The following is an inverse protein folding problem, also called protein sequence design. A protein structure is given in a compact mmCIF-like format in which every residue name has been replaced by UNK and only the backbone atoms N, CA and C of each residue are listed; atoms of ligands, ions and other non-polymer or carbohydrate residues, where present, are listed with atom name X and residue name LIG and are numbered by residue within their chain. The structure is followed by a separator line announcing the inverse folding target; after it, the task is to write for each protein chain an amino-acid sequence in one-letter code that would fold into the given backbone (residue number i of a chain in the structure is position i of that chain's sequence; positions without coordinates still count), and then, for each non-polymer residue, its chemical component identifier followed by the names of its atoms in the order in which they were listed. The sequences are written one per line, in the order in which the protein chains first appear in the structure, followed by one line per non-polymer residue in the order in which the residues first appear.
data_IF_531657292239
#
_entry.id   IF_531657292239
#
_cell.length_a   1.000
_cell.length_b   1.000
_cell.length_c   1.000
_cell.angle_alpha   90.00
_cell.angle_beta   90.00
_cell.angle_gamma   90.00
#
_symmetry.space_group_name_H-M   'P 1'
#
loop_
_entity.id
_entity.type
_entity.pdbx_description
1 polymer ?
#
# COMPACT_ATOMS: atom_id res chain seq x y z
N UNK A 1 -12.37 -9.85 -5.65
CA UNK A 1 -11.23 -9.42 -5.02
C UNK A 1 -10.79 -11.24 -4.61
N UNK A 2 -9.62 -11.15 -5.67
CA UNK A 2 -8.31 -12.60 -5.56
C UNK A 2 -7.84 -12.92 -4.53
N UNK A 3 -7.62 -13.79 -3.86
CA UNK A 3 -6.79 -13.71 -3.03
C UNK A 3 -5.15 -13.85 -3.54
N UNK A 4 -4.45 -13.25 -2.78
CA UNK A 4 -3.15 -13.36 -3.60
C UNK A 4 -2.00 -13.81 -2.70
N UNK A 5 -1.62 -14.96 -2.83
CA UNK A 5 -0.45 -15.57 -1.70
C UNK A 5 0.98 -15.61 -2.59
N UNK A 6 1.66 -14.94 -1.13
CA UNK A 6 2.81 -14.47 -0.97
C UNK A 6 3.59 -15.28 -1.00
N UNK A 7 4.13 -15.57 -2.38
CA UNK A 7 5.32 -16.54 -2.33
C UNK A 7 6.67 -16.39 -2.14
N UNK A 8 6.86 -15.21 -2.01
CA UNK A 8 8.32 -14.48 -1.75
C UNK A 8 8.74 -14.31 -0.16
N UNK A 9 9.97 -15.48 -0.31
CA UNK A 9 11.09 -14.99 0.46
C UNK A 9 11.84 -13.70 -0.02
N UNK A 10 11.19 -12.36 0.21
CA UNK A 10 12.40 -11.30 -0.27
C UNK A 10 13.99 -11.69 -0.16
N UNK A 11 14.26 -10.89 -1.31
CA UNK A 11 16.05 -11.23 -1.34
C UNK A 11 16.23 -10.72 0.28
N UNK A 12 17.44 -11.14 0.41
CA UNK A 12 18.46 -11.40 1.46
C UNK A 12 18.97 -9.91 1.88
N UNK A 13 18.94 -9.02 1.04
CA UNK A 13 19.03 -7.80 1.10
C UNK A 13 17.72 -7.08 1.05
N UNK A 14 16.68 -6.97 0.81
CA UNK A 14 15.26 -6.81 1.15
C UNK A 14 14.97 -6.86 2.51
N UNK A 15 15.17 -8.20 3.20
CA UNK A 15 14.81 -8.56 4.16
C UNK A 15 15.72 -7.89 5.24
N UNK A 16 17.03 -8.01 5.37
CA UNK A 16 17.69 -6.98 5.96
C UNK A 16 17.34 -5.62 5.98
N UNK A 17 17.35 -5.13 4.62
CA UNK A 17 17.05 -3.30 4.59
C UNK A 17 15.50 -3.55 5.25
N UNK A 18 14.47 -4.36 5.39
CA UNK A 18 13.61 -4.30 5.80
C UNK A 18 13.34 -4.81 7.41
N UNK A 19 14.24 -5.56 8.05
CA UNK A 19 15.04 -5.71 9.28
C UNK A 19 15.33 -4.00 9.91
N UNK A 20 16.25 -3.53 9.32
CA UNK A 20 16.83 -2.50 9.70
C UNK A 20 15.87 -1.13 9.35
N UNK A 21 14.74 -0.98 8.61
CA UNK A 21 13.56 0.20 8.28
C UNK A 21 12.96 -0.37 9.94
N UNK A 22 12.67 -1.94 10.07
CA UNK A 22 11.80 -1.89 10.93
C UNK A 22 12.36 -1.86 12.58
N UNK A 23 13.72 -1.93 12.91
CA UNK A 23 14.35 -1.56 13.89
C UNK A 23 14.45 -0.24 14.08
N UNK A 24 14.42 0.47 12.93
CA UNK A 24 14.47 2.40 12.75
C UNK A 24 13.20 2.32 13.40
N UNK A 25 11.97 1.44 12.68
CA UNK A 25 10.73 2.49 13.48
C UNK A 25 10.64 2.04 14.76
N UNK A 26 11.24 0.91 15.21
CA UNK A 26 11.08 0.61 16.67
C UNK A 26 11.93 1.17 17.45
N UNK A 27 12.84 2.27 17.25
CA UNK A 27 13.70 3.14 17.39
C UNK A 27 12.75 4.20 17.63
N UNK A 28 12.62 5.04 16.49
CA UNK A 28 11.64 5.95 16.15
C UNK A 28 10.52 5.88 17.14
N UNK A 29 9.88 4.82 17.49
CA UNK A 29 8.86 4.54 17.96
C UNK A 29 8.66 4.26 19.40
N UNK A 30 10.27 3.93 20.07
CA UNK A 30 11.02 3.99 21.43
C UNK A 30 11.32 5.58 22.26
N UNK A 31 11.95 6.41 20.92
CA UNK A 31 12.06 7.76 21.22
C UNK A 31 10.53 8.29 21.31
N UNK A 32 9.64 7.94 20.75
CA UNK A 32 8.78 9.27 20.13
C UNK A 32 7.33 8.58 21.62
N UNK A 33 7.37 7.36 22.06
CA UNK A 33 6.77 7.14 23.19
C UNK A 33 7.20 7.73 24.34
N UNK A 34 8.54 8.13 24.21
CA UNK A 34 9.00 8.96 25.52
C UNK A 34 8.36 10.84 25.44
N UNK A 35 8.13 11.39 24.22
CA UNK A 35 7.91 12.46 23.88
C UNK A 35 6.28 12.52 23.99
N UNK A 36 5.09 11.69 24.34
CA UNK A 36 3.87 11.51 23.94
C UNK A 36 3.11 12.19 22.50
N UNK A 37 3.94 12.04 22.14
CA UNK A 37 2.97 12.01 20.45
C UNK A 37 2.58 10.80 19.76
N UNK A 38 2.13 10.58 18.96
CA UNK A 38 1.02 9.00 18.64
C UNK A 38 2.28 9.31 17.33
N UNK A 39 2.77 7.81 16.73
CA UNK A 39 3.59 7.75 15.77
C UNK A 39 2.68 8.08 14.47
N UNK A 40 2.86 8.92 13.66
CA UNK A 40 2.00 8.62 12.25
C UNK A 40 2.79 7.99 11.07
N UNK A 41 2.07 7.25 10.59
CA UNK A 41 2.74 6.07 9.72
C UNK A 41 2.38 6.56 8.25
N UNK A 42 1.89 7.94 7.47
CA UNK A 42 2.28 8.51 6.89
C UNK A 42 3.27 9.55 6.68
N UNK A 43 3.65 9.52 7.58
CA UNK A 43 5.22 10.45 8.24
C UNK A 43 6.44 9.55 7.59
N UNK A 44 5.98 8.46 8.79
CA UNK A 44 6.88 7.26 8.75
C UNK A 44 7.03 6.53 6.85
N UNK A 45 6.05 6.18 6.55
CA UNK A 45 6.22 5.94 4.96
C UNK A 45 6.62 6.78 4.10
N UNK A 46 6.65 8.41 4.71
CA UNK A 46 7.08 9.08 3.46
C UNK A 46 8.66 9.60 3.37
N UNK A 47 9.34 9.71 4.83
CA UNK A 47 10.71 9.95 5.30
C UNK A 47 11.70 8.76 5.42
N UNK A 48 10.94 7.52 5.60
CA UNK A 48 11.97 6.24 5.77
C UNK A 48 11.35 5.46 4.29
N UNK A 49 10.35 5.03 4.19
CA UNK A 49 10.06 3.96 3.16
C UNK A 49 10.38 4.43 1.61
N UNK A 50 9.83 5.88 1.48
CA UNK A 50 10.40 6.56 0.15
C UNK A 50 11.07 7.32 -0.18
N UNK A 51 12.49 7.40 1.20
CA UNK A 51 13.27 7.90 1.30
C UNK A 51 14.62 7.56 -0.09
N UNK A 52 15.34 8.38 -0.46
CA UNK A 52 16.12 8.33 -1.71
C UNK A 52 17.16 7.19 -1.41
N UNK A 53 17.61 6.76 -0.44
CA UNK A 53 18.10 5.85 0.07
C UNK A 53 17.54 4.25 -0.67
N UNK A 54 16.21 4.17 -0.18
CA UNK A 54 15.21 2.52 -0.36
C UNK A 54 14.79 2.71 -1.57
N UNK A 55 14.71 3.69 -2.40
CA UNK A 55 14.10 3.68 -3.46
C UNK A 55 14.67 2.57 -4.60
N UNK A 56 15.98 2.39 -4.55
CA UNK A 56 16.45 1.03 -5.29
C UNK A 56 15.17 -0.20 -5.19
N UNK A 57 15.79 -0.59 -3.97
CA UNK A 57 15.28 -1.69 -3.34
C UNK A 57 13.43 -1.78 -3.81
N UNK A 58 12.84 -0.59 -3.60
CA UNK A 58 11.23 0.25 -3.45
C UNK A 58 10.59 -0.81 -5.08
N UNK A 59 11.75 0.13 -6.18
CA UNK A 59 11.10 -0.55 -7.32
C UNK A 59 11.16 -2.15 -7.55
N UNK A 60 12.66 -2.69 -6.99
CA UNK A 60 12.63 -4.39 -6.90
C UNK A 60 11.24 -4.85 -5.97
N UNK A 61 10.41 -4.44 -4.74
CA UNK A 61 9.71 -4.67 -4.18
C UNK A 61 8.70 -4.78 -4.99
N UNK A 62 8.35 -3.86 -5.42
CA UNK A 62 7.08 -3.23 -6.47
C UNK A 62 6.79 -4.58 -7.78
N UNK A 63 8.03 -4.96 -8.36
CA UNK A 63 8.16 -6.25 -8.99
C UNK A 63 7.40 -7.31 -9.01
N UNK A 64 8.13 -7.45 -7.32
CA UNK A 64 7.96 -9.00 -6.65
C UNK A 64 6.27 -8.81 -6.46
N UNK A 65 5.96 -7.73 -5.83
CA UNK A 65 4.37 -7.61 -5.85
C UNK A 65 3.57 -7.93 -6.65
N UNK A 66 4.14 -7.34 -8.04
CA UNK A 66 3.38 -7.11 -9.43
C UNK A 66 3.29 -8.97 -10.23
N UNK A 67 4.71 -9.33 -9.90
CA UNK A 67 4.39 -10.71 -10.06
C UNK A 67 4.07 -11.35 -9.05
N UNK A 68 3.99 -11.64 -7.68
CA UNK A 68 2.73 -12.22 -6.62
C UNK A 68 1.39 -12.31 -7.28
N UNK A 69 0.86 -11.46 -7.42
CA UNK A 69 -0.37 -10.52 -7.92
C UNK A 69 -0.78 -11.21 -9.27
N UNK A 70 0.13 -11.81 -9.98
CA UNK A 70 0.15 -12.30 -11.47
C UNK A 70 -0.23 -11.07 -12.65
N UNK A 71 0.50 -9.74 -12.04
CA UNK A 71 -0.05 -8.57 -13.33
C UNK A 71 -1.13 -7.83 -12.80
N UNK A 72 -2.12 -7.95 -11.54
CA UNK A 72 -3.77 -7.63 -11.53
C UNK A 72 -3.74 -6.83 -10.33
N UNK A 73 -4.71 -6.17 -10.06
CA UNK A 73 -5.17 -5.49 -9.39
C UNK A 73 -5.88 -6.12 -7.98
N UNK A 74 -5.20 -6.32 -6.89
CA UNK A 74 -5.65 -7.05 -5.62
C UNK A 74 -7.15 -6.62 -5.53
N UNK A 75 -7.61 -5.55 -6.06
CA UNK A 75 -9.46 -5.67 -5.44
C UNK A 75 -9.98 -5.96 -6.65
N UNK A 76 -9.84 -5.30 -7.76
CA UNK A 76 -11.16 -5.51 -8.50
C UNK A 76 -10.50 -6.71 -9.87
N UNK A 77 -8.95 -7.33 -9.51
CA UNK A 77 -8.54 -7.83 -10.73
C UNK A 77 -8.00 -7.27 -12.33
N UNK A 78 -8.07 -5.77 -12.29
CA UNK A 78 -7.96 -5.81 -13.90
C UNK A 78 -6.43 -5.56 -13.94
N UNK A 79 -6.00 -5.80 -14.95
CA UNK A 79 -4.40 -5.63 -15.46
C UNK A 79 -3.79 -4.35 -14.89
N UNK A 80 -2.88 -4.47 -13.88
CA UNK A 80 -2.36 -3.49 -13.82
C UNK A 80 -1.53 -2.52 -15.33
N UNK A 81 -1.29 -1.11 -15.28
CA UNK A 81 0.13 -0.94 -16.52
C UNK A 81 1.16 -0.69 -15.71
N UNK A 82 1.33 -1.99 -14.52
CA UNK A 82 3.01 -1.77 -14.10
C UNK A 82 4.42 -1.94 -15.86
N UNK A 83 5.13 -0.76 -15.49
CA UNK A 83 5.39 -0.32 -14.59
C UNK A 83 5.19 1.15 -13.94
N UNK A 84 3.72 1.69 -14.62
CA UNK A 84 3.59 2.96 -15.08
C UNK A 84 3.10 3.23 -13.97
N UNK A 85 3.63 3.64 -12.73
CA UNK A 85 3.16 4.25 -11.89
C UNK A 85 1.88 5.07 -11.53
N UNK A 86 1.67 5.92 -12.40
CA UNK A 86 0.34 6.93 -12.84
C UNK A 86 -1.00 5.93 -12.67
N UNK A 87 -1.07 4.57 -12.81
CA UNK A 87 -2.06 3.88 -12.89
C UNK A 87 -2.20 2.80 -11.78
N UNK A 88 -1.23 3.05 -10.82
CA UNK A 88 -1.50 1.78 -9.78
C UNK A 88 -0.87 2.72 -8.49
N UNK A 89 -0.80 2.25 -7.21
CA UNK A 89 -0.44 2.41 -6.15
C UNK A 89 -0.17 1.44 -5.70
N UNK A 90 0.73 1.27 -4.26
CA UNK A 90 1.21 0.52 -3.21
C UNK A 90 0.48 0.75 -2.01
N UNK A 91 -0.66 -0.19 -2.32
CA UNK A 91 -1.52 -0.32 -1.23
C UNK A 91 -1.07 -0.67 0.25
N UNK A 92 -1.66 0.00 1.45
CA UNK A 92 -1.25 -1.27 2.74
C UNK A 92 -2.80 -1.29 2.96
N UNK A 93 -2.82 -2.84 2.85
CA UNK A 93 -3.92 -3.69 3.35
C UNK A 93 -4.47 -3.39 4.86
N UNK A 94 -4.18 -3.22 5.76
CA UNK A 94 -3.87 -2.65 6.84
C UNK A 94 -3.32 -1.07 6.69
N UNK A 95 -4.66 -0.56 7.07
CA UNK A 95 -4.17 1.41 7.16
C UNK A 95 -2.84 1.63 7.87
N UNK A 96 -2.13 2.45 7.16
CA UNK A 96 -1.01 3.13 7.88
C UNK A 96 -1.07 4.25 9.08
N UNK A 97 -2.30 4.73 8.95
CA UNK A 97 -2.41 5.13 10.15
C UNK A 97 -3.10 4.48 11.42
N UNK A 98 -3.58 3.72 11.05
CA UNK A 98 -3.95 2.93 12.27
C UNK A 98 -2.69 1.62 12.97
N UNK A 99 -1.86 1.12 11.61
CA UNK A 99 -1.36 0.41 11.87
C UNK A 99 0.29 0.67 11.52
N UNK A 100 0.94 1.73 12.54
CA UNK A 100 2.16 2.29 11.93
C UNK A 100 3.32 1.55 11.75
N UNK A 101 3.35 0.73 12.82
CA UNK A 101 4.28 -0.74 12.58
C UNK A 101 3.88 -1.76 11.29
N UNK A 102 3.37 -1.74 10.66
CA UNK A 102 3.09 -2.03 9.36
C UNK A 102 3.45 -1.48 8.51
N UNK A 103 3.88 -0.18 7.96
CA UNK A 103 4.45 0.47 7.06
C UNK A 103 4.91 0.06 6.24
N UNK A 104 6.06 -0.62 6.43
CA UNK A 104 7.24 -1.14 5.77
C UNK A 104 7.20 -3.19 5.66
N UNK A 105 6.01 -3.23 6.46
CA UNK A 105 5.86 -5.29 6.11
C UNK A 105 5.46 -5.23 4.64
N UNK A 106 6.30 -6.41 4.23
CA UNK A 106 5.87 -7.12 2.73
C UNK A 106 4.30 -7.47 2.67
N UNK A 107 4.04 -8.31 4.21
CA UNK A 107 3.08 -9.02 3.81
C UNK A 107 1.58 -8.28 3.86
N UNK A 108 1.84 -6.85 4.53
CA UNK A 108 0.80 -6.03 4.07
C UNK A 108 0.62 -5.07 2.92
N UNK A 109 1.61 -5.05 1.88
CA UNK A 109 2.06 -3.96 1.00
C UNK A 109 1.11 -5.28 -0.16
N UNK A 110 0.42 -4.43 -1.07
CA UNK A 110 -0.21 -4.87 -2.48
C UNK A 110 0.03 -3.66 -3.59
N UNK A 111 -0.64 -4.38 -5.02
CA UNK A 111 -0.41 -3.17 -5.90
C UNK A 111 -2.02 -3.52 -6.26
N UNK A 112 -2.42 -1.75 -6.07
CA UNK A 112 -3.89 -1.58 -6.63
C UNK A 112 -3.73 -0.53 -7.64
N UNK A 113 -4.82 -0.50 -8.47
CA UNK A 113 -4.82 0.32 -9.69
C UNK A 113 -5.69 1.50 -8.77
N UNK A 114 -5.30 2.65 -9.98
CA UNK A 114 -6.03 4.16 -9.17
C UNK A 114 -6.28 4.85 -10.36
N UNK A 115 -7.44 6.16 -10.06
CA UNK A 115 -7.89 6.50 -11.11
C UNK A 115 -6.13 7.65 -11.34
N UNK A 116 -6.52 7.73 -13.09
CA UNK A 116 -5.17 8.52 -13.62
C UNK A 116 -4.89 10.08 -12.90
N UNK A 117 -4.25 10.92 -13.11
CA UNK A 117 -4.24 12.06 -12.64
C UNK A 117 -6.12 12.97 -13.54
N UNK A 118 -5.72 12.99 -14.84
CA UNK A 118 -6.64 13.69 -15.18
C UNK A 118 -7.81 12.72 -15.53
N UNK A 119 -8.17 11.29 -14.89
CA UNK A 119 -9.82 11.15 -14.69
C UNK A 119 -10.12 11.93 -13.06
N UNK A 120 -8.88 12.19 -12.08
CA UNK A 120 -9.16 12.91 -11.03
C UNK A 120 -9.54 14.47 -11.57
N UNK A 121 -8.89 14.54 -12.51
CA UNK A 121 -8.99 16.47 -12.73
C UNK A 121 -10.44 16.16 -13.04
N UNK A 122 -10.97 15.40 -14.26
CA UNK A 122 -12.40 15.51 -14.95
C UNK A 122 -13.21 15.24 -13.97
N UNK A 123 -13.03 14.40 -12.69
CA UNK A 123 -13.97 14.54 -11.30
C UNK A 123 -14.30 15.37 -10.58
N UNK A 124 -13.14 16.22 -10.47
CA UNK A 124 -13.01 17.51 -9.74
C UNK A 124 -13.81 18.54 -10.73
N UNK A 125 -14.14 18.31 -12.30
CA UNK A 125 -14.64 19.45 -12.93
C UNK A 125 -16.28 19.23 -12.45
N UNK A 126 -16.42 18.28 -12.87
CA UNK A 126 -17.99 17.62 -12.88
C UNK A 126 -18.54 17.16 -11.66
N UNK A 127 -17.76 17.04 -9.99
CA UNK A 127 -18.36 16.60 -8.93
C UNK A 127 -18.04 17.24 -8.40
N UNK A 128 -18.46 18.49 -7.75
CA UNK A 128 -18.30 20.09 -6.91
C UNK A 128 -18.04 19.25 -5.01
N UNK A 129 -18.78 17.69 -4.81
CA UNK A 129 -18.88 17.44 -3.49
C UNK A 129 -17.91 16.32 -3.43
N UNK A 130 -16.98 17.00 -2.29
CA UNK A 130 -15.87 15.74 -2.25
C UNK A 130 -16.28 14.53 -1.87
N UNK A 131 -17.73 14.33 -1.13
CA UNK A 131 -18.05 12.98 -0.87
C UNK A 131 -18.08 12.45 -1.98
N UNK A 132 -19.06 13.01 -2.94
CA UNK A 132 -19.38 12.15 -4.20
C UNK A 132 -18.32 11.72 -4.71
N UNK A 133 -17.11 12.69 -5.12
CA UNK A 133 -16.19 12.00 -5.71
C UNK A 133 -15.34 10.88 -5.19
N UNK A 134 -15.39 10.68 -3.39
CA UNK A 134 -14.72 9.42 -3.03
C UNK A 134 -15.89 8.50 -3.30
N UNK A 135 -16.96 8.40 -3.40
CA UNK A 135 -17.75 7.59 -4.11
C UNK A 135 -17.22 7.13 -5.67
N UNK A 136 -17.31 7.63 -6.45
CA UNK A 136 -16.79 7.79 -7.85
C UNK A 136 -15.46 7.02 -7.76
N UNK A 137 -14.64 7.11 -6.81
CA UNK A 137 -13.44 6.35 -7.30
C UNK A 137 -13.29 4.72 -6.51
N UNK A 138 -12.49 3.71 -6.67
CA UNK A 138 -12.78 2.26 -6.33
C UNK A 138 -11.28 2.19 -5.91
N UNK A 139 -11.20 0.96 -5.29
CA UNK A 139 -10.16 -0.09 -4.97
C UNK A 139 -9.47 0.74 -3.91
N UNK A 140 -8.09 1.08 -3.91
CA UNK A 140 -7.60 1.95 -2.64
C UNK A 140 -7.94 3.51 -2.42
N UNK A 141 -8.82 4.19 -3.13
CA UNK A 141 -8.85 5.72 -3.35
C UNK A 141 -10.23 5.28 -2.74
N UNK A 142 -11.29 3.93 -2.99
CA UNK A 142 -12.52 4.23 -2.39
C UNK A 142 -12.07 3.70 -0.52
N UNK A 143 -11.21 2.34 -0.36
CA UNK A 143 -11.10 1.77 0.41
C UNK A 143 -10.40 3.08 1.79
N UNK A 144 -9.59 3.88 1.17
CA UNK A 144 -8.58 4.66 2.11
C UNK A 144 -8.10 4.05 3.39
N UNK A 145 -8.54 4.88 4.30
CA UNK A 145 -8.27 4.21 6.30
C UNK A 145 -9.41 3.45 6.60
N UNK A 146 -9.72 2.31 5.98
CA UNK A 146 -10.75 1.29 6.09
C UNK A 146 -10.10 0.43 6.43
N UNK A 147 -10.68 -0.46 7.61
CA UNK A 147 -10.03 -1.91 7.27
C UNK A 147 -11.49 -2.53 6.22
N UNK A 148 -10.52 -3.87 5.61
CA UNK A 148 -11.01 -4.71 4.99
C UNK A 148 -11.82 -5.76 6.15
N UNK A 149 -13.28 -6.09 6.45
CA UNK A 149 -13.77 -7.42 6.32
C UNK A 149 -13.32 -8.49 6.14
N UNK A 150 -13.31 -8.58 4.73
CA UNK A 150 -12.44 -9.79 4.04
C UNK A 150 -11.37 -9.14 3.34
N UNK A 151 -9.71 -9.55 3.66
CA UNK A 151 -8.49 -8.68 2.70
C UNK A 151 -8.20 -9.66 1.79
N UNK A 152 -7.66 -9.36 0.89
CA UNK A 152 -6.97 -9.97 -0.09
C UNK A 152 -6.11 -11.17 0.02
N UNK A 153 -5.67 -10.81 1.37
CA UNK A 153 -4.54 -11.68 1.76
C UNK A 153 -5.13 -12.62 2.70
N UNK A 154 -6.49 -13.01 2.70
CA UNK A 154 -7.12 -13.97 3.55
C UNK A 154 -7.54 -15.03 2.39
N UNK A 155 -6.97 -16.61 2.38
CA UNK A 155 -6.92 -17.54 1.54
C UNK A 155 -8.09 -17.40 1.16
N UNK A 156 -9.39 -17.54 1.76
CA UNK A 156 -11.12 -17.68 1.32
C UNK A 156 -11.77 -16.38 1.38
N UNK A 157 -11.22 -15.52 0.75
CA UNK A 157 -11.54 -14.14 0.28
C UNK A 157 -12.14 -14.08 -1.17
N UNK A 158 -11.90 -14.89 -1.84
CA UNK A 158 -12.59 -15.40 -3.14
C UNK A 158 -13.99 -16.19 -3.08
N UNK A 159 -14.24 -16.15 -1.66
CA UNK A 159 -15.48 -17.31 -1.44
C UNK A 159 -16.63 -16.27 -1.22
N UNK A 160 -16.22 -14.99 -0.83
CA UNK A 160 -17.33 -14.13 -0.23
C UNK A 160 -18.04 -12.80 -1.25
N UNK A 161 -17.50 -12.87 -2.87
CA UNK A 161 -17.36 -11.97 -3.87
C UNK A 161 -17.87 -13.18 -4.93
#
# INVERSE_FOLDING_TARGET
MRYVEKHFEAPVVIQHEHELASANLDEANLLKRKETETLDGNILYKEQIRSTEYIPHWKDLQVQMCQDQGGVCCYCGLKLQFPDTQHYSVEHVLPRSKFPELVGEYKNLLLSCHSSELERAQLKETIHSKKERKNTLHCDEFKDNKELHYSPLQADCALHF
#
